data_IF_099431774845
#
_entry.id   IF_099431774845
#
_cell.length_a   1.000
_cell.length_b   1.000
_cell.length_c   1.000
_cell.angle_alpha   90.00
_cell.angle_beta   90.00
_cell.angle_gamma   90.00
#
_symmetry.space_group_name_H-M   'P 1'
#
loop_
_entity.id
_entity.type
_entity.pdbx_description
1 polymer ?
#
# COMPACT_ATOMS: atom_id res chain seq x y z
N UNK A 1 21.41 -19.90 9.15
CA UNK A 1 20.24 -20.53 9.67
C UNK A 1 19.99 -20.88 10.44
N UNK A 2 20.87 -21.03 11.47
CA UNK A 2 20.59 -21.10 13.18
C UNK A 2 19.76 -19.93 13.68
N UNK A 3 19.89 -18.70 13.78
CA UNK A 3 19.38 -17.81 14.23
C UNK A 3 17.89 -17.61 14.60
N UNK A 4 16.95 -19.06 13.36
CA UNK A 4 15.50 -18.72 13.79
C UNK A 4 15.09 -19.62 14.32
N UNK A 5 16.17 -20.93 14.86
CA UNK A 5 15.54 -22.13 15.84
C UNK A 5 16.03 -20.97 17.26
N UNK A 6 15.94 -20.22 17.79
CA UNK A 6 15.94 -19.62 19.47
C UNK A 6 14.37 -18.97 19.09
N UNK A 7 13.48 -18.65 18.34
CA UNK A 7 12.95 -18.29 18.44
C UNK A 7 11.67 -18.46 19.89
N UNK A 8 11.64 -17.82 20.71
CA UNK A 8 10.44 -18.16 22.25
C UNK A 8 9.23 -16.95 21.67
N UNK A 9 8.37 -17.73 21.15
CA UNK A 9 7.46 -16.67 20.41
C UNK A 9 6.58 -15.86 21.38
N UNK A 10 6.73 -16.04 22.79
CA UNK A 10 5.87 -15.56 23.79
C UNK A 10 6.79 -14.26 23.95
N UNK A 11 8.00 -14.27 24.30
CA UNK A 11 8.78 -12.74 24.44
C UNK A 11 9.23 -12.05 23.47
N UNK A 12 9.14 -12.34 22.31
CA UNK A 12 9.19 -11.88 21.25
C UNK A 12 7.63 -11.13 20.77
N UNK A 13 6.44 -11.58 21.08
CA UNK A 13 5.02 -11.00 21.02
C UNK A 13 5.49 -9.78 21.73
N UNK A 14 5.83 -9.59 23.00
CA UNK A 14 5.65 -8.60 24.12
C UNK A 14 6.62 -7.89 24.07
N UNK A 15 7.96 -8.14 23.64
CA UNK A 15 8.98 -7.39 22.89
C UNK A 15 8.52 -6.42 21.51
N UNK A 16 7.86 -7.12 20.41
CA UNK A 16 7.51 -6.35 19.26
C UNK A 16 6.02 -5.37 19.45
N UNK A 17 5.11 -5.64 20.45
CA UNK A 17 4.00 -4.77 21.41
C UNK A 17 4.65 -3.40 21.42
N UNK A 18 5.39 -4.39 22.64
CA UNK A 18 6.11 -2.77 23.39
C UNK A 18 7.07 -1.84 22.42
N UNK A 19 7.63 -2.43 21.00
CA UNK A 19 8.58 -1.29 20.35
C UNK A 19 7.04 -0.65 19.54
N UNK A 20 6.16 -1.27 18.87
CA UNK A 20 5.41 -0.73 18.19
C UNK A 20 4.31 0.51 19.04
N UNK A 21 4.13 -0.44 20.24
CA UNK A 21 3.29 1.08 21.15
C UNK A 21 4.08 2.56 21.20
N UNK A 22 5.78 1.75 21.58
CA UNK A 22 6.68 3.01 21.60
C UNK A 22 6.67 3.79 20.82
N UNK A 23 6.84 3.25 19.27
CA UNK A 23 6.77 3.35 17.90
C UNK A 23 5.28 5.07 17.84
N UNK A 24 4.75 3.64 17.84
CA UNK A 24 3.40 4.75 17.54
C UNK A 24 2.60 6.06 18.64
N UNK A 25 3.06 5.71 20.10
CA UNK A 25 3.10 6.80 20.93
C UNK A 25 4.03 7.94 20.52
N UNK A 26 5.33 7.98 20.53
CA UNK A 26 6.14 8.97 19.90
C UNK A 26 5.72 9.27 18.51
N UNK A 27 5.14 8.68 17.80
CA UNK A 27 4.17 9.20 16.05
C UNK A 27 3.71 10.85 16.92
N UNK A 28 2.55 9.80 17.57
CA UNK A 28 1.18 10.87 18.01
C UNK A 28 1.75 12.06 18.84
N UNK A 29 2.76 12.22 19.68
CA UNK A 29 3.08 12.95 20.42
C UNK A 29 4.27 14.19 19.57
N UNK A 30 4.78 13.47 18.66
CA UNK A 30 5.49 14.25 16.90
C UNK A 30 3.95 15.47 16.67
N UNK A 31 2.70 14.23 15.97
CA UNK A 31 2.02 14.55 15.43
C UNK A 31 1.30 15.90 16.00
N UNK A 32 1.22 15.65 17.43
CA UNK A 32 0.39 16.68 17.89
C UNK A 32 1.56 18.02 18.47
N UNK A 33 2.59 17.43 18.90
CA UNK A 33 3.79 18.58 18.41
C UNK A 33 4.43 20.21 17.35
N UNK A 34 4.02 19.12 16.34
CA UNK A 34 4.19 20.35 15.20
C UNK A 34 2.85 20.95 14.30
N UNK A 35 1.80 20.93 14.93
CA UNK A 35 0.90 21.36 14.11
C UNK A 35 0.50 20.98 12.72
N UNK A 36 0.61 19.48 12.84
CA UNK A 36 0.27 18.47 11.86
C UNK A 36 -0.90 18.77 10.73
N UNK A 37 -1.63 19.24 11.39
CA UNK A 37 -3.24 19.33 10.74
C UNK A 37 -2.82 20.45 9.74
N UNK A 38 -2.35 21.45 10.25
CA UNK A 38 -2.14 22.72 9.34
C UNK A 38 -1.50 22.20 8.35
N UNK A 39 -0.38 21.78 8.30
CA UNK A 39 0.60 21.18 7.66
C UNK A 39 0.11 20.16 6.70
N UNK A 40 -1.42 19.00 7.23
CA UNK A 40 -1.79 18.02 5.89
C UNK A 40 -2.87 18.74 5.13
N UNK A 41 -3.19 19.80 5.93
CA UNK A 41 -3.81 20.90 5.09
C UNK A 41 -3.55 21.50 3.75
N UNK A 42 -2.21 22.02 3.82
CA UNK A 42 -1.28 22.68 2.80
C UNK A 42 -0.70 21.66 1.76
N UNK A 43 -0.55 20.29 2.01
CA UNK A 43 -0.07 19.07 1.33
C UNK A 43 -1.31 18.58 0.71
N UNK A 44 -2.24 18.84 1.18
CA UNK A 44 -3.20 18.15 0.42
C UNK A 44 -3.82 19.17 -0.38
N UNK A 45 -3.91 20.35 -0.58
CA UNK A 45 -3.85 21.11 -1.23
C UNK A 45 -2.67 21.07 -2.62
N UNK A 46 -1.67 21.24 -2.01
CA UNK A 46 -0.80 21.29 -2.78
C UNK A 46 -0.79 19.69 -4.14
N UNK A 47 -1.02 18.43 -3.31
CA UNK A 47 -1.15 17.33 -4.15
C UNK A 47 -2.28 17.69 -5.04
N UNK A 48 -3.22 18.34 -5.51
CA UNK A 48 -4.34 18.46 -6.37
C UNK A 48 -4.04 19.49 -7.35
N UNK A 49 -2.71 20.51 -7.04
CA UNK A 49 -2.98 21.54 -7.84
C UNK A 49 -1.14 20.74 -8.64
N UNK A 50 -1.27 20.99 -10.10
CA UNK A 50 -0.26 21.12 -11.22
C UNK A 50 0.05 22.08 -11.99
N UNK A 51 0.74 21.56 -13.10
CA UNK A 51 0.73 22.75 -14.42
C UNK A 51 -0.59 23.00 -15.15
N UNK A 52 -1.34 22.47 -14.93
CA UNK A 52 -3.40 22.41 -15.31
C UNK A 52 -3.95 21.72 -15.13
N UNK A 53 -5.06 22.41 -14.10
CA UNK A 53 -6.25 21.45 -13.60
C UNK A 53 -6.43 20.43 -14.47
N UNK A 54 -7.13 20.71 -15.16
CA UNK A 54 -7.54 19.77 -16.09
C UNK A 54 -6.90 18.17 -16.45
N UNK A 55 -5.44 18.60 -16.89
CA UNK A 55 -4.45 17.45 -16.59
C UNK A 55 -4.10 16.95 -15.64
N UNK A 56 -3.68 17.54 -14.57
CA UNK A 56 -4.37 16.59 -13.43
C UNK A 56 -5.35 15.95 -12.54
N UNK A 57 -6.66 16.12 -13.23
CA UNK A 57 -7.57 15.64 -12.62
C UNK A 57 -7.61 13.99 -13.85
N UNK A 58 -7.31 14.73 -15.24
CA UNK A 58 -7.26 13.15 -16.01
C UNK A 58 -6.62 12.80 -15.48
N UNK A 59 -5.29 12.50 -14.77
CA UNK A 59 -4.48 11.82 -14.70
C UNK A 59 -4.74 11.30 -13.22
N UNK A 60 -5.45 11.99 -12.11
CA UNK A 60 -6.48 11.01 -11.24
C UNK A 60 -7.08 10.09 -11.68
N UNK A 61 -8.01 10.61 -12.57
CA UNK A 61 -8.87 9.66 -12.65
C UNK A 61 -8.55 8.23 -13.92
N UNK A 62 -6.90 8.60 -14.48
CA UNK A 62 -6.58 7.70 -15.38
C UNK A 62 -5.93 6.37 -14.12
N UNK A 63 -5.15 7.00 -13.34
CA UNK A 63 -4.66 6.15 -12.44
C UNK A 63 -5.74 5.26 -11.32
N UNK A 64 -7.25 6.24 -10.93
CA UNK A 64 -7.94 5.70 -10.22
C UNK A 64 -8.57 4.19 -11.04
N UNK A 65 -9.21 4.27 -12.15
CA UNK A 65 -9.88 3.70 -13.38
C UNK A 65 -8.34 2.35 -13.65
N UNK A 66 -7.13 2.96 -13.74
CA UNK A 66 -6.50 1.27 -13.42
C UNK A 66 -5.86 0.62 -12.31
N UNK A 67 -5.90 1.16 -10.92
CA UNK A 67 -6.38 0.98 -9.81
C UNK A 67 -7.41 -0.31 -9.73
N UNK A 68 -8.67 0.35 -9.93
CA UNK A 68 -10.28 -0.27 -9.81
C UNK A 68 -9.54 -1.46 -10.90
N UNK A 69 -9.11 -1.27 -12.37
CA UNK A 69 -9.00 -2.31 -13.15
C UNK A 69 -8.39 -3.51 -12.95
N UNK A 70 -7.52 -3.20 -12.15
CA UNK A 70 -6.72 -3.87 -10.94
C UNK A 70 -7.10 -4.71 -10.23
N UNK A 71 -7.77 -3.93 -9.39
CA UNK A 71 -8.27 -4.49 -8.43
C UNK A 71 -9.63 -5.57 -8.84
N UNK A 72 -10.27 -5.46 -9.86
CA UNK A 72 -11.11 -6.21 -10.28
C UNK A 72 -10.72 -7.58 -11.11
N UNK A 73 -9.55 -7.31 -12.03
CA UNK A 73 -8.64 -8.59 -12.37
C UNK A 73 -8.97 -9.42 -11.43
N UNK A 74 -7.81 -9.03 -10.36
CA UNK A 74 -7.21 -9.93 -9.31
C UNK A 74 -7.96 -10.55 -8.14
N UNK A 75 -9.82 -9.63 -8.26
CA UNK A 75 -10.54 -10.74 -7.78
C UNK A 75 -11.52 -11.53 -8.68
N UNK A 76 -11.52 -11.24 -10.20
CA UNK A 76 -12.23 -12.37 -11.15
C UNK A 76 -10.87 -13.45 -11.72
N UNK A 77 -9.75 -13.38 -11.41
CA UNK A 77 -8.47 -14.57 -11.48
C UNK A 77 -9.03 -15.49 -10.89
N UNK A 78 -9.22 -17.08 -11.93
CA UNK A 78 -9.74 -18.16 -11.27
C UNK A 78 -8.48 -18.77 -10.52
N UNK A 79 -7.30 -18.56 -10.50
CA UNK A 79 -6.16 -19.50 -9.32
C UNK A 79 -5.52 -17.99 -8.61
N UNK A 80 -5.44 -18.17 -7.54
CA UNK A 80 -4.88 -17.17 -6.95
C UNK A 80 -3.23 -18.13 -6.67
N UNK A 81 -2.12 -17.46 -6.95
CA UNK A 81 -1.27 -18.10 -6.54
C UNK A 81 -0.51 -17.68 -5.10
N UNK A 82 -0.39 -17.91 -4.00
CA UNK A 82 0.47 -17.60 -2.82
C UNK A 82 1.12 -19.05 -2.02
N UNK A 83 2.21 -18.28 -1.73
CA UNK A 83 3.53 -19.46 -0.63
C UNK A 83 2.55 -18.27 0.52
N UNK A 84 2.61 -19.59 1.19
CA UNK A 84 2.81 -19.29 2.82
C UNK A 84 2.95 -20.07 3.96
N UNK A 85 3.67 -19.87 4.71
CA UNK A 85 4.48 -20.93 5.74
C UNK A 85 3.52 -21.36 6.83
N UNK A 86 3.67 -22.62 6.41
CA UNK A 86 2.51 -22.88 8.02
C UNK A 86 3.10 -23.31 8.99
N UNK A 87 1.80 -22.58 10.22
CA UNK A 87 2.94 -22.36 11.77
C UNK A 87 2.75 -24.22 12.11
N UNK A 88 1.59 -24.71 11.48
CA UNK A 88 1.49 -26.56 12.08
C UNK A 88 3.03 -27.15 11.52
N UNK A 89 3.21 -26.87 10.33
CA UNK A 89 4.46 -27.81 9.58
C UNK A 89 5.60 -27.04 9.53
N UNK A 90 5.70 -25.89 9.74
CA UNK A 90 6.78 -24.64 9.42
C UNK A 90 7.63 -25.19 8.29
N UNK A 91 6.73 -25.47 7.26
CA UNK A 91 6.86 -25.65 5.73
C UNK A 91 6.02 -24.46 5.14
N UNK A 92 6.92 -24.56 4.04
CA UNK A 92 6.34 -23.36 3.04
C UNK A 92 5.15 -24.32 2.02
N UNK A 93 4.06 -23.79 2.32
CA UNK A 93 2.88 -24.26 1.65
C UNK A 93 2.33 -23.15 0.59
N UNK A 94 2.34 -24.12 -0.75
CA UNK A 94 1.59 -22.85 -2.00
C UNK A 94 -0.08 -23.49 -1.86
N UNK A 95 -0.42 -21.98 -1.79
CA UNK A 95 -1.89 -21.91 -1.68
C UNK A 95 -2.73 -21.26 -3.09
N UNK A 96 -3.97 -21.24 -3.10
CA UNK A 96 -4.30 -21.05 -4.64
C UNK A 96 -5.87 -20.33 -3.93
N UNK A 97 -5.50 -19.07 -3.09
CA UNK A 97 -7.04 -18.15 -2.53
C UNK A 97 -7.66 -17.56 -3.70
N UNK A 98 -8.86 -17.68 -3.47
CA UNK A 98 -9.94 -17.15 -4.85
C UNK A 98 -10.59 -16.38 -4.14
N UNK A 99 -11.02 -15.04 -4.84
CA UNK A 99 -11.99 -13.96 -5.05
C UNK A 99 -11.15 -12.63 -3.32
N UNK A 100 -12.11 -12.74 -3.19
CA UNK A 100 -11.76 -11.56 -1.71
C UNK A 100 -10.49 -12.28 -0.80
N UNK A 101 -9.97 -13.54 -0.64
CA UNK A 101 -9.13 -14.10 0.41
C UNK A 101 -7.84 -14.06 -0.88
N UNK A 102 -7.78 -13.39 -1.77
CA UNK A 102 -6.41 -12.83 -2.49
C UNK A 102 -5.84 -11.76 -2.01
N UNK A 103 -6.60 -10.66 -1.33
CA UNK A 103 -6.50 -9.63 -0.52
C UNK A 103 -6.03 -9.72 0.71
N UNK A 104 -5.83 -11.15 1.25
CA UNK A 104 -4.95 -10.93 2.24
C UNK A 104 -3.30 -10.49 2.70
N UNK A 105 -2.82 -10.36 1.19
CA UNK A 105 -0.99 -9.88 1.40
C UNK A 105 -1.14 -8.12 1.75
N UNK A 106 0.13 -8.10 2.23
CA UNK A 106 0.39 -6.70 2.64
C UNK A 106 0.22 -5.91 1.28
N UNK A 107 0.59 -6.40 -0.11
CA UNK A 107 1.00 -5.86 -1.15
C UNK A 107 -0.71 -5.65 -1.67
N UNK A 108 -1.46 -5.95 -1.71
CA UNK A 108 -2.66 -6.12 -1.92
C UNK A 108 -3.69 -4.91 -1.15
N UNK A 109 -3.08 -4.68 0.23
CA UNK A 109 -3.36 -3.67 1.35
C UNK A 109 -2.93 -2.09 0.34
N UNK A 110 -1.54 -2.20 0.08
CA UNK A 110 -0.84 -1.32 -0.63
C UNK A 110 -1.44 -0.82 -1.88
N UNK A 111 -1.98 -1.56 -2.66
CA UNK A 111 -2.63 -1.17 -4.01
C UNK A 111 -3.99 -0.40 -3.41
N UNK A 112 -5.12 -0.87 -2.18
CA UNK A 112 -6.38 -0.46 -2.25
C UNK A 112 -5.68 1.03 -1.35
N UNK A 113 -5.07 1.15 -0.69
CA UNK A 113 -4.72 2.38 -0.16
C UNK A 113 -4.46 3.37 -1.54
N UNK A 114 -3.15 3.04 -2.50
CA UNK A 114 -3.12 3.73 -3.39
C UNK A 114 -4.57 4.30 -4.22
N UNK A 115 -5.13 3.29 -4.40
CA UNK A 115 -6.76 3.37 -5.31
C UNK A 115 -7.38 4.47 -4.16
N UNK A 116 -7.75 4.01 -2.79
CA UNK A 116 -8.13 5.22 -2.21
C UNK A 116 -7.66 6.72 -2.14
N UNK A 117 -6.21 7.09 -2.51
CA UNK A 117 -5.78 8.15 -2.55
C UNK A 117 -6.09 8.81 -3.80
N UNK A 118 -6.29 7.98 -4.81
CA UNK A 118 -6.63 8.44 -6.33
C UNK A 118 -7.82 8.85 -6.39
N UNK A 119 -8.70 7.95 -5.55
CA UNK A 119 -10.54 8.70 -5.22
C UNK A 119 -10.49 9.83 -5.02
N UNK A 120 -9.33 10.01 -3.98
CA UNK A 120 -9.71 11.47 -2.93
C UNK A 120 -9.08 12.25 -3.81
N UNK A 121 -7.76 12.35 -4.21
CA UNK A 121 -7.26 13.20 -5.50
C UNK A 121 -8.34 13.65 -6.62
N UNK A 122 -9.01 12.59 -7.38
CA UNK A 122 -9.90 12.91 -7.96
C UNK A 122 -11.19 13.78 -7.47
N UNK A 123 -11.68 13.17 -6.58
CA UNK A 123 -12.79 14.46 -5.74
C UNK A 123 -11.97 15.58 -5.72
N UNK A 124 -11.12 15.88 -5.49
CA UNK A 124 -10.46 17.18 -5.22
C UNK A 124 -9.98 17.92 -6.25
N UNK A 125 -9.64 17.41 -7.39
CA UNK A 125 -9.61 17.98 -8.75
C UNK A 125 -10.77 18.18 -9.27
N UNK A 126 -11.79 18.05 -9.39
CA UNK A 126 -13.21 18.15 -9.30
C UNK A 126 -13.70 19.57 -8.27
N UNK A 127 -13.08 19.67 -6.92
CA UNK A 127 -13.45 21.20 -6.53
C UNK A 127 -12.08 22.00 -7.40
N UNK A 128 -11.15 22.20 -8.06
CA UNK A 128 -10.42 22.76 -8.76
C UNK A 128 -10.89 23.18 -9.85
N UNK A 129 -11.52 22.06 -10.47
CA UNK A 129 -11.97 22.43 -11.85
C UNK A 129 -13.25 23.42 -11.70
N UNK A 130 -14.44 23.21 -10.58
CA UNK A 130 -15.78 24.16 -10.13
C UNK A 130 -14.64 25.55 -8.99
N UNK A 131 -13.58 25.81 -9.38
CA UNK A 131 -12.92 26.94 -8.87
C UNK A 131 -13.65 27.01 -7.59
N UNK A 132 -13.54 26.00 -6.47
CA UNK A 132 -13.91 26.28 -5.76
C UNK A 132 -12.51 25.41 -4.04
N UNK A 133 -12.51 26.03 -2.99
CA UNK A 133 -11.63 25.40 -2.32
C UNK A 133 -11.87 24.09 -1.84
N UNK A 134 -10.68 23.79 -1.79
CA UNK A 134 -11.12 22.50 -1.56
C UNK A 134 -11.26 21.91 0.45
N UNK A 135 -12.56 21.67 1.22
CA UNK A 135 -12.74 21.55 2.14
C UNK A 135 -11.12 20.93 3.14
N UNK A 136 -10.55 21.85 3.93
CA UNK A 136 -10.10 21.25 4.99
C UNK A 136 -9.91 20.05 5.49
N UNK A 137 -10.77 19.16 6.05
CA UNK A 137 -10.91 17.61 6.18
C UNK A 137 -10.90 17.04 5.08
N UNK A 138 -11.30 17.53 3.86
CA UNK A 138 -10.98 16.51 2.47
C UNK A 138 -8.97 16.85 2.68
N UNK A 139 -8.53 17.79 2.27
CA UNK A 139 -7.26 18.18 2.62
C UNK A 139 -6.28 17.40 3.14
N UNK A 140 -7.25 17.49 4.39
CA UNK A 140 -6.00 16.87 5.48
C UNK A 140 -6.02 15.02 5.19
N UNK A 141 -7.52 14.27 5.22
CA UNK A 141 -7.86 13.23 4.33
C UNK A 141 -6.86 12.72 3.04
N UNK A 142 -6.75 13.31 2.15
CA UNK A 142 -5.67 13.45 0.90
C UNK A 142 -4.44 13.04 1.29
N UNK A 143 -4.15 14.14 1.82
CA UNK A 143 -2.31 14.03 2.53
C UNK A 143 -2.13 12.86 3.33
N UNK A 144 -2.98 12.07 4.29
CA UNK A 144 -2.91 11.32 5.24
C UNK A 144 -2.77 10.16 4.45
N UNK A 145 -3.76 9.56 3.75
CA UNK A 145 -3.87 8.61 2.58
C UNK A 145 -2.68 8.46 1.62
N UNK A 146 -2.49 9.98 1.26
CA UNK A 146 -1.03 10.02 0.31
C UNK A 146 0.51 9.50 1.16
N UNK A 147 0.56 9.87 2.17
CA UNK A 147 1.66 10.13 3.54
C UNK A 147 1.55 8.27 3.25
N UNK A 148 0.45 7.85 3.99
CA UNK A 148 0.63 6.26 4.13
C UNK A 148 0.49 5.30 2.98
N UNK A 149 0.04 5.42 1.80
CA UNK A 149 0.05 4.56 0.76
C UNK A 149 1.63 4.82 0.19
N UNK A 150 2.08 5.82 0.31
CA UNK A 150 3.87 5.95 -0.40
C UNK A 150 4.37 5.36 0.76
N UNK A 151 4.46 5.57 2.27
CA UNK A 151 5.19 4.70 2.85
C UNK A 151 4.90 2.85 2.70
N UNK A 152 3.58 2.80 2.27
CA UNK A 152 3.83 1.09 2.13
C UNK A 152 4.15 0.55 1.22
N UNK A 153 3.87 1.32 -0.31
CA UNK A 153 4.62 1.18 -1.33
C UNK A 153 5.53 1.23 -1.50
N UNK A 154 6.93 2.18 -0.75
CA UNK A 154 8.09 1.47 -0.78
C UNK A 154 8.37 0.88 0.31
N UNK A 155 7.62 0.29 1.31
CA UNK A 155 8.16 -0.94 1.85
C UNK A 155 7.80 -2.00 1.03
N UNK A 156 6.86 -2.37 0.77
CA UNK A 156 6.40 -3.31 -0.53
C UNK A 156 7.33 -3.77 -1.60
N UNK A 157 7.63 -2.46 -2.19
CA UNK A 157 8.81 -2.48 -3.40
C UNK A 157 10.06 -3.03 -2.54
N UNK A 158 10.33 -2.28 -1.69
CA UNK A 158 11.65 -3.01 -1.08
C UNK A 158 11.54 -4.39 -0.74
N UNK A 159 10.67 -4.81 -0.38
CA UNK A 159 10.66 -6.40 0.19
C UNK A 159 10.50 -7.40 -1.03
N UNK A 160 9.98 -7.21 -1.33
CA UNK A 160 9.58 -7.65 -2.94
C UNK A 160 10.71 -8.33 -3.66
N UNK A 161 10.76 -6.87 -3.67
CA UNK A 161 12.96 -6.76 -4.58
C UNK A 161 14.13 -7.15 -4.05
N UNK A 162 14.25 -7.07 -2.88
CA UNK A 162 14.97 -7.20 -1.85
C UNK A 162 14.83 -8.68 -0.86
N UNK A 163 13.74 -8.73 -0.70
CA UNK A 163 14.07 -10.20 0.05
C UNK A 163 13.28 -11.62 -0.63
N UNK A 164 12.23 -10.87 -1.23
CA UNK A 164 10.92 -12.06 -1.87
C UNK A 164 11.59 -12.64 -3.44
N UNK A 165 11.86 -11.72 -4.19
CA UNK A 165 12.99 -11.85 -5.31
C UNK A 165 13.67 -13.24 -5.36
N UNK A 166 14.72 -12.14 -4.24
CA UNK A 166 16.32 -13.24 -4.61
C UNK A 166 16.02 -14.39 -3.94
N UNK A 167 14.98 -14.75 -3.10
CA UNK A 167 14.73 -16.11 -2.12
C UNK A 167 13.86 -17.09 -3.23
N UNK A 168 13.52 -16.87 -4.23
CA UNK A 168 12.24 -17.53 -4.40
C UNK A 168 12.57 -18.55 -5.69
N UNK A 169 13.79 -19.10 -5.27
CA UNK A 169 13.89 -20.52 -5.70
C UNK A 169 13.01 -21.44 -5.59
N UNK A 170 11.90 -21.34 -5.16
CA UNK A 170 10.73 -22.74 -4.88
C UNK A 170 10.05 -23.22 -5.99
N UNK A 171 9.97 -22.14 -6.83
CA UNK A 171 9.00 -22.50 -7.98
C UNK A 171 8.93 -21.46 -9.37
N UNK A 172 9.51 -21.90 -10.87
CA UNK A 172 9.76 -21.23 -11.69
C UNK A 172 8.70 -20.55 -11.95
N UNK A 173 7.29 -20.95 -11.70
CA UNK A 173 6.34 -20.52 -12.23
C UNK A 173 5.61 -19.43 -11.08
N UNK A 174 5.75 -19.33 -9.91
CA UNK A 174 6.31 -17.96 -8.57
C UNK A 174 6.99 -17.28 -9.38
N UNK A 175 8.47 -17.25 -9.81
CA UNK A 175 8.94 -16.39 -10.56
C UNK A 175 8.43 -15.60 -11.51
N UNK A 176 8.02 -16.19 -12.10
CA UNK A 176 7.35 -16.03 -13.72
C UNK A 176 5.95 -15.05 -13.04
N UNK A 177 5.42 -15.13 -12.16
CA UNK A 177 3.95 -14.80 -12.06
C UNK A 177 4.58 -13.19 -11.20
N UNK A 178 5.24 -13.02 -10.63
CA UNK A 178 5.81 -11.67 -10.10
C UNK A 178 5.88 -10.91 -11.25
N UNK A 179 6.62 -11.06 -12.11
CA UNK A 179 5.99 -10.22 -13.23
C UNK A 179 5.04 -9.85 -14.59
N UNK A 180 3.95 -10.59 -13.82
CA UNK A 180 2.29 -10.12 -14.16
C UNK A 180 2.44 -9.27 -14.05
N UNK A 181 1.37 -8.19 -15.10
CA UNK A 181 0.67 -6.61 -14.89
C UNK A 181 0.29 -6.74 -13.53
N UNK A 182 -0.55 -7.50 -12.32
CA UNK A 182 -1.74 -6.96 -11.33
C UNK A 182 0.01 -7.38 -10.37
N UNK A 183 0.88 -8.03 -9.96
CA UNK A 183 2.00 -8.09 -9.53
C UNK A 183 3.20 -6.75 -9.40
N UNK A 184 3.29 -6.24 -10.97
CA UNK A 184 3.30 -5.28 -11.00
C UNK A 184 3.33 -3.93 -10.66
N UNK A 185 1.91 -3.88 -10.84
CA UNK A 185 0.97 -3.06 -9.92
C UNK A 185 1.43 -2.84 -8.77
N UNK A 186 0.65 -3.69 -7.62
CA UNK A 186 0.71 -3.84 -6.33
C UNK A 186 2.03 -3.72 -5.97
N UNK A 187 3.48 -4.17 -6.68
CA UNK A 187 4.53 -3.72 -5.81
C UNK A 187 5.77 -2.60 -6.61
N UNK A 188 5.76 -2.15 -7.72
CA UNK A 188 6.21 -1.39 -8.62
C UNK A 188 5.33 -0.18 -8.71
N UNK A 189 4.27 0.10 -9.46
CA UNK A 189 3.84 0.78 -9.81
C UNK A 189 2.84 1.71 -8.85
N UNK A 190 2.54 1.19 -7.75
CA UNK A 190 2.11 1.97 -6.69
C UNK A 190 3.52 3.36 -6.14
N UNK A 191 4.75 2.84 -6.11
CA UNK A 191 6.09 3.57 -5.76
C UNK A 191 5.90 4.98 -7.36
N UNK A 192 5.61 4.56 -7.98
CA UNK A 192 5.98 5.63 -9.27
C UNK A 192 4.80 6.50 -9.69
N UNK A 193 3.60 6.08 -9.04
CA UNK A 193 2.21 7.17 -8.98
C UNK A 193 2.02 7.89 -7.66
#
# INVERSE_FOLDING_TARGET
>A
MELFNQYHPNDDVVRSMSVLSIITLGSLVLLFSWDVPSLLVGTGNSLTQGPSDVLMAIWHIACLLLGLRTIAFMYTMKTGHMIVRSHEKKEDVLTHPLGIKKFVTFSSWTLILTVMYFFFATIGSFFLLADTDLPSNLAQLLAGVFVTALGASFLTSTVVRYVILPENHIDEEHHKRQFWFHNQMMHNFCTVF
#
